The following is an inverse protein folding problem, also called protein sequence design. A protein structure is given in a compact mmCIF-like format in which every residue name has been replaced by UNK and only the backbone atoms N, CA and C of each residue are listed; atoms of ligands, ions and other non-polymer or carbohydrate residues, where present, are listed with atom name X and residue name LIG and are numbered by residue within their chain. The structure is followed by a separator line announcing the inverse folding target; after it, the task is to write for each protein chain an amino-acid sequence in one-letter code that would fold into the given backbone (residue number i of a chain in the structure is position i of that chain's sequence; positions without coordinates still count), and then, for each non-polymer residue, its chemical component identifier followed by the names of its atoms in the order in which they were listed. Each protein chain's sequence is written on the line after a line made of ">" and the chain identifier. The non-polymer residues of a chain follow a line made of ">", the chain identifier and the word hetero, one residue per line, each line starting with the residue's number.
data_IF_103951453596
#
_entry.id   IF_103951453596
#
_cell.length_a   1.000
_cell.length_b   1.000
_cell.length_c   1.000
_cell.angle_alpha   90.00
_cell.angle_beta   90.00
_cell.angle_gamma   90.00
#
_symmetry.space_group_name_H-M   'P 1'
#
loop_
_entity.id
_entity.type
_entity.pdbx_description
1 polymer ?
#
# COMPACT_ATOMS: atom_id res chain seq x y z
N UNK A 1 -5.76 -7.20 -14.18
CA UNK A 1 -5.46 -5.74 -13.54
C UNK A 1 -4.46 -5.89 -12.48
N UNK A 2 -3.49 -5.02 -12.69
CA UNK A 2 -2.12 -5.02 -11.68
C UNK A 2 -2.55 -4.04 -10.36
N UNK A 3 -2.72 -4.62 -9.39
CA UNK A 3 -3.08 -3.21 -8.08
C UNK A 3 -2.40 -3.26 -7.62
N UNK A 4 -1.77 -1.97 -7.70
CA UNK A 4 -0.78 -2.03 -6.09
C UNK A 4 -1.83 -0.98 -4.92
N UNK A 5 -1.16 -1.96 -3.68
CA UNK A 5 -1.84 -1.55 -2.42
C UNK A 5 -0.76 -1.24 -1.56
N UNK A 6 -0.82 0.39 -0.97
CA UNK A 6 0.14 0.61 -0.17
C UNK A 6 -0.54 1.14 0.70
N UNK A 7 0.29 2.02 2.04
CA UNK A 7 -0.65 2.19 2.65
C UNK A 7 0.14 2.67 4.44
N UNK A 8 -0.16 3.34 5.21
CA UNK A 8 0.30 3.22 6.44
C UNK A 8 0.86 2.06 7.49
N UNK A 9 1.64 2.21 8.31
CA UNK A 9 2.38 1.17 8.50
C UNK A 9 1.39 0.86 10.20
N UNK A 10 0.47 1.61 10.73
CA UNK A 10 0.01 1.70 11.31
C UNK A 10 -1.35 1.34 11.41
N UNK A 11 -1.70 0.86 10.30
CA UNK A 11 -2.96 -0.17 10.40
C UNK A 11 -2.64 -1.11 9.66
N UNK A 12 -2.98 -1.91 10.91
CA UNK A 12 -2.39 -3.39 10.90
C UNK A 12 -3.84 -4.82 10.83
N UNK A 13 -5.08 -3.76 10.94
CA UNK A 13 -6.06 -4.51 10.89
C UNK A 13 -7.43 -4.48 9.85
N UNK A 14 -8.55 -5.18 9.90
CA UNK A 14 -9.04 -4.64 9.06
C UNK A 14 -8.92 -5.61 7.40
N UNK A 15 -10.65 -5.19 6.86
CA UNK A 15 -10.85 -6.03 5.75
C UNK A 15 -10.26 -5.36 4.77
N UNK A 16 -9.93 -5.58 3.74
CA UNK A 16 -9.79 -4.59 2.61
C UNK A 16 -9.61 -4.95 1.43
N UNK A 17 -11.29 -5.95 1.43
CA UNK A 17 -11.67 -6.62 0.16
C UNK A 17 -13.28 -5.76 -0.20
N UNK A 18 -13.19 -4.75 0.78
CA UNK A 18 -14.39 -3.63 0.95
C UNK A 18 -14.02 -2.61 -0.40
N UNK A 19 -12.48 -2.43 -0.32
CA UNK A 19 -12.08 -1.64 -1.25
C UNK A 19 -11.76 -1.64 -2.92
N UNK A 20 -11.74 -3.49 -3.00
CA UNK A 20 -11.29 -3.50 -4.47
C UNK A 20 -12.81 -4.60 -4.82
N UNK A 21 -13.22 -3.96 -6.02
CA UNK A 21 -14.11 -4.30 -6.80
C UNK A 21 -13.74 -4.72 -7.80
N UNK A 22 -12.81 -4.53 -8.71
CA UNK A 22 -12.20 -5.22 -9.79
C UNK A 22 -11.39 -6.37 -10.37
N UNK A 23 -11.69 -7.30 -10.98
CA UNK A 23 -10.80 -8.16 -10.61
C UNK A 23 -8.87 -8.05 -11.12
N UNK A 24 -8.59 -8.64 -10.02
CA UNK A 24 -7.23 -8.17 -10.09
C UNK A 24 -6.34 -9.16 -10.50
N UNK A 25 -5.37 -9.66 -11.25
CA UNK A 25 -4.09 -10.68 -11.73
C UNK A 25 -3.23 -10.63 -10.80
N UNK A 26 -2.40 -9.26 -10.15
CA UNK A 26 -1.05 -9.31 -9.33
C UNK A 26 -1.61 -7.99 -8.49
N UNK A 27 -1.35 -8.40 -7.43
CA UNK A 27 -0.89 -7.07 -6.27
C UNK A 27 0.22 -7.18 -6.21
N UNK A 28 0.90 -5.45 -6.37
CA UNK A 28 1.96 -4.93 -5.71
C UNK A 28 2.13 -4.12 -4.60
N UNK A 29 3.05 -4.61 -3.57
CA UNK A 29 3.09 -4.60 -2.47
C UNK A 29 4.90 -3.77 -2.36
N UNK A 30 5.17 -3.25 -0.98
CA UNK A 30 6.30 -3.16 -0.85
C UNK A 30 6.65 -4.24 0.27
N UNK A 31 5.55 -4.78 0.83
CA UNK A 31 6.37 -5.86 1.66
C UNK A 31 7.00 -5.04 3.36
N UNK A 32 6.10 -4.41 3.67
CA UNK A 32 6.54 -3.73 5.09
C UNK A 32 5.34 -3.95 6.29
N UNK A 33 5.38 -3.87 7.03
CA UNK A 33 4.13 -4.02 8.05
C UNK A 33 2.93 -3.11 7.82
N UNK A 34 2.16 -2.97 8.60
CA UNK A 34 1.05 -2.24 8.36
C UNK A 34 0.08 -3.24 6.94
N UNK A 35 -0.38 -2.16 6.43
CA UNK A 35 -1.25 -2.18 4.60
C UNK A 35 -0.45 -3.05 3.92
N UNK A 36 0.94 -3.08 4.19
CA UNK A 36 0.89 -4.19 3.23
C UNK A 36 1.12 -5.79 3.59
N UNK A 37 1.17 -6.25 4.79
CA UNK A 37 0.70 -7.01 5.16
C UNK A 37 -0.97 -7.24 4.94
N UNK A 38 -1.57 -6.39 5.38
CA UNK A 38 -3.10 -7.09 4.84
C UNK A 38 -3.56 -7.23 3.25
N UNK A 39 -2.65 -6.27 2.45
CA UNK A 39 -2.50 -7.16 0.72
C UNK A 39 -2.04 -8.06 0.47
N UNK A 40 -0.95 -8.69 1.56
CA UNK A 40 -0.53 -10.25 1.40
C UNK A 40 -1.36 -10.89 1.32
N UNK A 41 -1.94 -10.56 3.03
CA UNK A 41 -2.79 -11.74 3.62
C UNK A 41 -4.62 -12.10 2.18
N UNK A 42 -4.43 -10.86 1.99
CA UNK A 42 -5.46 -10.66 0.75
C UNK A 42 -5.48 -11.65 -0.51
N UNK A 43 -4.24 -11.28 -0.78
CA UNK A 43 -3.72 -12.13 -1.82
C UNK A 43 -3.65 -13.32 -1.79
N UNK A 44 -3.29 -14.29 -0.65
CA UNK A 44 -3.36 -15.05 0.02
C UNK A 44 -4.72 -16.01 -0.36
N UNK A 45 -5.69 -15.48 0.03
CA UNK A 45 -7.14 -15.68 0.42
C UNK A 45 -7.97 -15.49 -0.94
N UNK A 46 -7.31 -14.99 -1.76
CA UNK A 46 -8.19 -15.04 -2.90
C UNK A 46 -7.46 -15.82 -4.20
N UNK A 47 -6.12 -16.09 -3.82
CA UNK A 47 -5.46 -16.79 -4.77
C UNK A 47 -4.99 -15.95 -5.86
N UNK A 48 -4.19 -14.84 -5.48
CA UNK A 48 -3.68 -13.62 -6.32
C UNK A 48 -1.88 -13.58 -6.19
N UNK A 49 -1.62 -13.80 -7.47
CA UNK A 49 -0.49 -13.18 -7.36
C UNK A 49 0.39 -12.24 -6.87
N UNK A 50 1.21 -12.05 -5.63
CA UNK A 50 1.85 -11.35 -5.70
C UNK A 50 3.72 -10.62 -5.90
N UNK A 51 3.68 -9.21 -6.26
CA UNK A 51 4.97 -8.90 -6.58
C UNK A 51 5.15 -7.88 -5.40
N UNK A 52 6.34 -8.59 -4.35
CA UNK A 52 6.65 -7.27 -3.85
C UNK A 52 7.99 -6.59 -4.25
N UNK A 53 8.39 -5.53 -4.29
CA UNK A 53 9.27 -4.63 -4.45
C UNK A 53 9.92 -3.43 -2.96
N UNK A 54 11.01 -4.46 -2.72
CA UNK A 54 11.99 -4.26 -1.41
C UNK A 54 12.51 -2.73 -1.66
N UNK A 55 12.90 -2.06 -0.86
CA UNK A 55 14.15 -0.59 -1.15
C UNK A 55 15.14 -1.39 -0.99
N UNK A 56 16.05 -0.78 -2.38
CA UNK A 56 17.27 -1.40 -2.45
C UNK A 56 18.21 -0.11 -2.01
N UNK A 57 18.55 -0.60 -0.56
CA UNK A 57 19.77 -0.11 0.77
C UNK A 57 20.68 0.72 -0.42
N UNK A 58 21.52 -0.40 -0.51
CA UNK A 58 22.99 -0.57 -1.64
C UNK A 58 22.63 0.37 -2.84
N UNK A 59 22.04 0.42 -3.61
CA UNK A 59 22.02 1.28 -4.63
C UNK A 59 21.50 2.32 -4.42
N UNK A 60 20.66 3.00 -4.02
CA UNK A 60 19.89 4.07 -3.44
C UNK A 60 20.23 4.86 -2.02
N UNK A 61 20.68 4.16 -1.31
CA UNK A 61 21.12 4.47 -0.01
C UNK A 61 19.87 4.97 0.78
N UNK A 62 19.73 6.31 1.11
CA UNK A 62 18.62 6.93 1.85
C UNK A 62 16.99 7.22 1.18
N UNK A 63 17.84 6.89 -0.20
CA UNK A 63 16.15 7.10 -1.08
C UNK A 63 15.81 5.96 -1.47
N UNK A 64 16.22 4.84 -1.12
CA UNK A 64 15.74 4.13 -1.50
C UNK A 64 13.94 3.56 -1.30
N UNK A 65 13.17 3.84 -0.23
CA UNK A 65 12.01 3.65 0.20
C UNK A 65 11.07 4.69 -0.83
N UNK A 66 11.61 5.52 -1.06
CA UNK A 66 11.02 7.12 -2.07
C UNK A 66 11.39 5.88 -3.23
N UNK A 67 12.51 5.68 -3.82
CA UNK A 67 12.92 4.83 -5.16
C UNK A 67 11.65 3.58 -5.83
N UNK A 68 11.39 2.98 -4.51
CA UNK A 68 10.80 1.93 -4.93
C UNK A 68 9.11 2.26 -4.57
N UNK A 69 8.67 3.02 -3.96
CA UNK A 69 7.11 3.89 -4.16
C UNK A 69 7.21 4.11 -5.58
N UNK A 70 8.12 4.65 -6.56
CA UNK A 70 7.71 5.33 -7.35
C UNK A 70 7.28 4.01 -8.56
N UNK A 71 8.72 2.78 -7.85
CA UNK A 71 8.41 1.41 -9.32
C UNK A 71 7.25 1.09 -8.87
N UNK A 72 6.35 0.45 -7.44
CA UNK A 72 5.55 0.39 -7.51
C UNK A 72 4.14 0.74 -8.24
N UNK A 73 4.30 2.09 -7.93
CA UNK A 73 3.23 2.95 -8.89
C UNK A 73 3.48 2.72 -10.06
N UNK A 74 4.62 2.74 -10.49
CA UNK A 74 4.98 2.84 -12.44
C UNK A 74 4.35 1.40 -12.50
N UNK A 75 4.73 0.55 -11.87
CA UNK A 75 4.43 -0.77 -12.42
C UNK A 75 2.88 -1.56 -12.05
N UNK A 76 1.78 -0.59 -11.26
CA UNK A 76 0.27 -0.65 -11.51
C UNK A 76 -0.20 -0.05 -12.75
N UNK A 77 -1.74 -0.94 -12.95
CA UNK A 77 -2.32 0.20 -13.36
C UNK A 77 -3.16 0.66 -12.62
N UNK A 78 -3.58 0.24 -11.33
CA UNK A 78 -4.05 1.13 -10.29
C UNK A 78 -3.74 1.36 -9.02
N UNK A 79 -3.69 2.17 -8.13
CA UNK A 79 -2.98 2.65 -7.23
C UNK A 79 -4.47 2.52 -6.12
N UNK A 80 -4.35 2.05 -5.51
CA UNK A 80 -5.32 1.73 -3.77
C UNK A 80 -4.16 2.13 -2.51
N UNK A 81 -4.35 3.54 -1.74
CA UNK A 81 -4.14 3.63 -0.89
C UNK A 81 -4.48 3.43 0.45
N UNK A 82 -4.74 3.31 1.38
CA UNK A 82 -4.95 3.05 2.53
C UNK A 82 -4.26 4.08 3.55
N UNK A 83 -5.07 5.13 3.95
CA UNK A 83 -3.83 5.85 4.77
C UNK A 83 -4.77 6.27 5.75
N UNK A 84 -3.69 7.01 6.73
CA UNK A 84 -3.87 7.05 8.16
C UNK A 84 -4.16 8.53 8.59
N UNK A 85 -3.96 8.93 7.11
CA UNK A 85 -4.07 10.96 7.14
C UNK A 85 -2.57 11.62 7.34
N UNK A 86 -1.39 10.63 7.84
CA UNK A 86 -0.63 11.15 8.34
C UNK A 86 0.90 10.69 7.84
N UNK A 87 0.69 9.56 7.35
CA UNK A 87 1.98 8.57 7.08
C UNK A 87 2.53 9.63 5.67
N UNK A 88 3.73 9.79 5.61
CA UNK A 88 4.46 10.67 4.99
C UNK A 88 4.65 9.38 3.40
N UNK A 89 5.23 8.64 3.85
CA UNK A 89 5.42 7.70 2.55
C UNK A 89 3.49 7.53 1.83
N UNK A 90 3.04 7.33 2.58
CA UNK A 90 1.67 7.07 1.52
C UNK A 90 1.37 8.53 0.93
N UNK A 91 1.34 9.43 1.85
CA UNK A 91 1.01 10.93 0.88
C UNK A 91 2.22 11.02 0.01
N UNK A 92 3.24 10.40 -0.07
CA UNK A 92 4.16 10.66 -1.04
C UNK A 92 3.63 9.65 -2.52
N UNK A 93 3.50 8.82 -2.04
CA UNK A 93 2.63 7.89 -3.21
C UNK A 93 1.40 8.88 -4.02
N UNK A 94 0.40 9.07 -3.10
CA UNK A 94 -0.73 9.77 -3.90
C UNK A 94 -0.38 10.71 -4.30
N UNK A 95 0.95 11.62 -4.06
CA UNK A 95 1.29 12.67 -4.94
C UNK A 95 1.82 12.79 -6.42
N UNK A 96 2.92 11.54 -6.09
CA UNK A 96 3.50 10.93 -7.56
C UNK A 96 2.23 10.31 -8.23
N UNK A 97 1.17 9.37 -7.80
CA UNK A 97 0.09 9.51 -8.82
C UNK A 97 -0.71 10.57 -9.55
N UNK A 98 -0.60 11.21 -8.84
CA UNK A 98 -1.45 12.86 -9.37
C UNK A 98 -0.46 13.29 -10.38
N UNK A 99 1.27 13.47 -10.09
CA UNK A 99 1.98 14.10 -11.09
C UNK A 99 1.90 13.15 -12.50
N UNK A 100 1.70 12.34 -12.51
CA UNK A 100 1.61 11.18 -13.49
C UNK A 100 0.47 10.43 -14.19
N UNK A 101 -0.49 10.93 -13.56
CA UNK A 101 -1.69 10.56 -13.38
C UNK A 101 -2.08 9.44 -13.57
N UNK A 102 -1.08 8.74 -12.56
CA UNK A 102 -1.65 7.12 -12.42
C UNK A 102 -3.09 7.35 -11.54
N UNK A 103 -3.98 6.21 -11.86
CA UNK A 103 -5.32 6.08 -11.51
C UNK A 103 -5.10 5.65 -9.88
N UNK A 104 -5.93 6.38 -9.02
CA UNK A 104 -4.82 5.85 -7.37
C UNK A 104 -6.81 6.09 -6.84
N UNK A 105 -7.36 5.31 -5.63
CA UNK A 105 -8.24 5.58 -5.30
C UNK A 105 -7.53 5.59 -3.33
N UNK A 106 -7.79 6.73 -2.98
CA UNK A 106 -7.47 7.07 -1.26
C UNK A 106 -8.70 6.58 -0.43
N UNK A 107 -8.76 5.48 0.87
CA UNK A 107 -9.32 5.57 1.98
C UNK A 107 -8.58 5.62 3.01
N UNK A 108 -9.54 6.85 3.70
CA UNK A 108 -8.92 7.09 4.90
C UNK A 108 -9.23 5.94 6.07
N UNK A 109 -8.27 5.62 6.89
CA UNK A 109 -8.42 4.60 7.75
C UNK A 109 -7.47 4.88 8.80
N UNK A 110 -8.15 4.50 10.20
CA UNK A 110 -7.49 5.40 11.56
C UNK A 110 -6.36 4.07 11.87
N UNK A 111 -5.36 4.68 12.11
CA UNK A 111 -4.01 3.67 12.91
C UNK A 111 -5.14 2.70 14.03
N UNK A 112 -4.84 1.60 13.66
CA UNK A 112 -5.04 0.02 14.43
C UNK A 112 -4.50 0.43 16.05
N UNK A 113 -5.40 0.50 17.35
CA UNK A 113 -5.25 0.70 18.48
C UNK A 113 -5.11 -0.18 18.71
N UNK A 114 -4.46 -0.88 19.81
CA UNK A 114 -4.85 -1.64 21.00
C UNK A 114 -6.13 -1.16 21.29
N UNK A 115 -6.54 -1.02 21.75
CA UNK A 115 -7.13 -0.45 21.82
C UNK A 115 -7.82 0.05 22.63
N UNK A 116 -6.89 0.02 21.91
CA UNK A 116 -7.13 1.12 22.38
C UNK A 116 -7.20 1.52 23.14
N UNK A 117 -7.41 1.57 23.31
CA UNK A 117 -7.37 1.53 23.60
C UNK A 117 -7.60 1.65 24.17
N UNK A 118 -7.71 1.43 24.27
CA UNK A 118 -8.14 1.71 24.85
C UNK A 118 -8.34 2.02 25.55
N UNK A 119 -8.12 2.06 25.70
CA UNK A 119 -8.56 2.31 26.80
C UNK A 119 -8.31 2.79 26.71
N UNK A 120 -9.12 3.02 27.51
CA UNK A 120 -9.29 2.85 27.52
C UNK A 120 -9.39 3.49 27.77
#
# INVERSE_FOLDING_TARGET
>A
MKLAIVGSRGITDGDISTYIDEAVDLIITGGAVGVDTLAIEYAKKKRICVMEIVPDYKKYGKAAPIVRNRQIVNEADFVLVIWDGSSKGSKYVIDYCKKINKPCRVELKKKSTDSAGARH
#
